data_IF_144651112199
#
_entry.id   IF_144651112199
#
_cell.length_a   1.000
_cell.length_b   1.000
_cell.length_c   1.000
_cell.angle_alpha   90.00
_cell.angle_beta   90.00
_cell.angle_gamma   90.00
#
_symmetry.space_group_name_H-M   'P 1'
#
loop_
_entity.id
_entity.type
_entity.pdbx_description
1 polymer ?
#
# COMPACT_ATOMS: atom_id res chain seq x y z
N UNK A 1 -1.75 -3.22 -27.93
CA UNK A 1 -1.53 -2.80 -28.86
C UNK A 1 0.65 -2.83 -28.58
N UNK A 2 1.38 -3.75 -28.71
CA UNK A 2 2.64 -3.73 -28.14
C UNK A 2 3.22 -3.34 -29.76
N UNK A 3 4.15 -2.58 -29.96
CA UNK A 3 5.03 -2.09 -30.94
C UNK A 3 5.11 -0.52 -31.47
N UNK A 4 5.98 0.00 -30.50
CA UNK A 4 6.72 1.33 -31.02
C UNK A 4 7.32 2.07 -29.87
N UNK A 5 8.90 1.43 -29.78
CA UNK A 5 9.53 1.63 -28.93
C UNK A 5 11.21 1.21 -29.44
N UNK A 6 11.46 1.19 -30.20
CA UNK A 6 12.74 0.42 -30.93
C UNK A 6 13.09 1.41 -31.95
N UNK A 7 13.24 2.15 -32.04
CA UNK A 7 14.18 3.31 -32.99
C UNK A 7 14.66 4.73 -32.89
N UNK A 8 15.59 4.88 -32.11
CA UNK A 8 16.41 5.88 -31.54
C UNK A 8 17.44 5.94 -30.83
N UNK A 9 18.77 5.11 -31.17
CA UNK A 9 20.30 4.84 -30.70
C UNK A 9 21.29 4.41 -31.78
N UNK A 10 20.71 4.93 -33.08
CA UNK A 10 22.18 4.90 -34.09
C UNK A 10 22.73 5.68 -34.70
N UNK A 11 22.67 7.07 -34.58
CA UNK A 11 23.67 7.76 -35.78
C UNK A 11 24.38 8.50 -34.04
N UNK A 12 25.32 8.45 -34.04
CA UNK A 12 26.23 9.44 -33.86
C UNK A 12 27.56 8.77 -33.13
N UNK A 13 28.61 7.93 -34.41
CA UNK A 13 29.78 7.41 -33.94
C UNK A 13 30.49 7.37 -35.80
N UNK A 14 30.95 8.59 -36.26
CA UNK A 14 31.33 8.81 -37.46
C UNK A 14 31.65 10.29 -37.84
N UNK A 15 32.83 10.71 -37.13
CA UNK A 15 33.49 12.02 -37.74
C UNK A 15 34.88 12.60 -36.49
N UNK A 16 36.03 11.66 -36.55
CA UNK A 16 37.52 11.90 -36.50
C UNK A 16 38.28 11.00 -37.21
N UNK A 17 38.56 10.88 -38.15
CA UNK A 17 39.61 10.33 -39.30
C UNK A 17 39.91 11.36 -40.49
N UNK A 18 40.99 12.74 -40.28
CA UNK A 18 41.81 12.84 -41.01
C UNK A 18 42.47 13.71 -40.87
N UNK A 19 43.93 12.88 -40.65
CA UNK A 19 44.88 13.72 -40.48
C UNK A 19 45.40 14.21 -41.70
N UNK A 20 46.27 15.28 -41.78
CA UNK A 20 46.54 16.12 -42.29
C UNK A 20 48.10 16.61 -42.05
N UNK A 21 49.17 15.86 -41.83
CA UNK A 21 50.74 16.54 -41.65
C UNK A 21 50.68 17.97 -42.56
N UNK A 22 51.01 18.69 -42.28
CA UNK A 22 51.68 19.88 -42.43
C UNK A 22 53.14 20.37 -41.97
N UNK A 23 54.11 20.03 -42.57
CA UNK A 23 55.41 20.19 -41.91
C UNK A 23 55.81 21.24 -42.68
N UNK A 24 56.53 22.69 -41.96
CA UNK A 24 57.40 23.45 -42.34
C UNK A 24 57.72 24.67 -41.51
N UNK A 25 58.85 24.81 -40.91
CA UNK A 25 59.53 25.74 -40.75
C UNK A 25 59.31 27.21 -40.48
N UNK A 26 59.18 27.71 -39.40
CA UNK A 26 59.52 29.06 -38.99
C UNK A 26 59.95 29.40 -37.73
N UNK A 27 61.29 29.90 -37.50
CA UNK A 27 61.84 30.70 -36.60
C UNK A 27 61.93 31.01 -35.15
N UNK A 28 62.81 29.88 -34.06
CA UNK A 28 62.88 30.41 -32.98
C UNK A 28 62.71 31.54 -32.64
N UNK A 29 61.61 32.05 -31.58
CA UNK A 29 61.21 33.12 -31.10
C UNK A 29 61.10 33.20 -29.52
N UNK A 30 62.31 33.09 -28.91
CA UNK A 30 62.43 32.90 -27.70
C UNK A 30 61.19 34.09 -27.11
N UNK A 31 60.40 33.57 -26.01
CA UNK A 31 59.44 34.30 -25.43
C UNK A 31 59.97 33.62 -23.71
N UNK A 32 59.78 34.42 -23.10
CA UNK A 32 59.81 34.98 -21.97
C UNK A 32 58.73 33.41 -21.06
N UNK A 33 59.31 32.07 -20.17
CA UNK A 33 58.28 31.48 -19.49
C UNK A 33 57.44 32.05 -19.06
N UNK A 34 56.17 32.08 -19.26
CA UNK A 34 54.79 32.12 -18.14
C UNK A 34 55.21 31.58 -16.59
N UNK A 35 54.57 32.74 -15.77
CA UNK A 35 54.80 33.18 -14.54
C UNK A 35 53.89 31.69 -14.18
N UNK A 36 54.96 30.70 -13.33
CA UNK A 36 54.34 29.10 -12.95
C UNK A 36 52.83 28.77 -12.66
N UNK A 37 52.38 28.13 -13.76
CA UNK A 37 50.88 26.84 -13.67
C UNK A 37 51.48 26.69 -11.94
N UNK A 38 50.54 26.70 -11.26
CA UNK A 38 50.52 26.55 -9.97
C UNK A 38 50.15 24.98 -10.58
N UNK A 39 50.70 23.70 -9.88
CA UNK A 39 50.28 22.58 -10.04
C UNK A 39 48.52 22.53 -9.46
N UNK A 40 47.52 22.43 -10.13
CA UNK A 40 46.28 21.86 -9.59
C UNK A 40 46.67 20.68 -8.70
N UNK A 41 46.79 20.69 -7.47
CA UNK A 41 46.53 19.62 -6.81
C UNK A 41 45.19 18.80 -7.01
N UNK A 42 45.29 17.74 -7.70
CA UNK A 42 44.32 16.58 -8.39
C UNK A 42 43.79 16.64 -6.89
N UNK A 43 42.72 16.55 -6.82
CA UNK A 43 41.59 16.02 -5.61
C UNK A 43 42.36 14.38 -5.07
N UNK A 44 42.36 14.25 -4.37
CA UNK A 44 42.69 12.94 -3.67
C UNK A 44 41.41 11.90 -4.06
N UNK A 45 41.98 11.09 -4.68
CA UNK A 45 40.75 9.78 -5.33
C UNK A 45 40.39 9.41 -3.82
N UNK A 46 39.59 9.08 -4.13
CA UNK A 46 38.87 8.23 -2.31
C UNK A 46 39.28 7.04 -2.63
N UNK A 47 39.71 6.44 -1.20
CA UNK A 47 39.73 5.26 -1.05
C UNK A 47 38.87 4.61 -1.51
N UNK A 48 39.37 3.17 -2.37
CA UNK A 48 37.74 2.20 -2.70
C UNK A 48 36.93 1.71 -1.94
N UNK A 49 37.54 1.64 -0.28
CA UNK A 49 36.95 0.70 0.44
C UNK A 49 35.64 2.34 1.53
N UNK A 50 36.41 3.19 1.22
CA UNK A 50 35.55 4.18 1.78
C UNK A 50 34.22 5.02 0.61
N UNK A 51 34.89 4.60 -0.83
CA UNK A 51 33.70 4.70 -1.67
C UNK A 51 32.72 3.48 -1.65
N UNK A 52 33.05 2.44 -1.34
CA UNK A 52 32.15 1.04 -1.69
C UNK A 52 31.53 1.74 -0.11
N UNK A 53 32.13 1.89 0.98
CA UNK A 53 31.24 1.98 2.35
C UNK A 53 29.94 3.01 1.96
N UNK A 54 30.56 4.20 1.40
CA UNK A 54 29.38 5.45 1.19
C UNK A 54 28.42 4.80 0.06
N UNK A 55 28.86 4.13 -1.14
CA UNK A 55 27.60 3.43 -1.96
C UNK A 55 26.84 3.04 -1.36
N UNK A 56 27.55 1.70 -0.05
CA UNK A 56 26.39 0.73 0.65
C UNK A 56 25.26 1.85 1.80
N UNK A 57 26.17 3.18 1.92
CA UNK A 57 25.19 3.66 2.82
C UNK A 57 23.76 4.03 2.12
N UNK A 58 24.12 4.94 0.81
CA UNK A 58 23.09 5.32 -0.03
C UNK A 58 22.71 4.14 -0.41
N UNK A 59 22.89 3.36 -0.54
CA UNK A 59 21.77 2.17 -0.97
C UNK A 59 20.80 1.86 0.08
N UNK A 60 21.47 1.95 1.69
CA UNK A 60 20.62 1.75 2.40
C UNK A 60 19.79 2.34 2.32
N UNK A 61 20.09 4.02 2.04
CA UNK A 61 19.01 5.16 3.00
C UNK A 61 17.81 5.22 1.62
N UNK A 62 18.40 5.05 0.52
CA UNK A 62 17.41 4.36 -0.72
C UNK A 62 16.05 3.57 -0.35
N UNK A 63 16.57 2.33 -0.12
CA UNK A 63 16.21 1.53 0.38
C UNK A 63 14.82 2.10 1.67
N UNK A 64 15.27 2.51 2.72
CA UNK A 64 14.76 3.08 3.44
C UNK A 64 13.67 3.90 2.95
N UNK A 65 13.69 4.87 2.28
CA UNK A 65 12.99 6.02 1.55
C UNK A 65 11.99 4.76 0.94
N UNK A 66 12.26 4.32 -0.14
CA UNK A 66 11.39 3.19 -0.54
C UNK A 66 10.58 3.00 -0.07
N UNK A 67 10.77 2.00 1.18
CA UNK A 67 9.80 1.56 2.07
C UNK A 67 8.86 2.55 3.10
N UNK A 68 9.19 3.70 3.20
CA UNK A 68 8.55 5.17 3.82
C UNK A 68 7.55 5.41 3.09
N UNK A 69 7.96 5.56 1.44
CA UNK A 69 6.84 6.28 0.53
C UNK A 69 5.97 4.76 0.18
N UNK A 70 6.62 3.94 0.66
CA UNK A 70 5.40 2.67 0.24
C UNK A 70 4.19 2.58 1.41
N UNK A 71 4.96 2.77 2.17
CA UNK A 71 4.28 2.82 4.26
C UNK A 71 2.86 4.16 3.96
N UNK A 72 3.49 5.28 3.75
CA UNK A 72 3.20 6.74 3.68
C UNK A 72 1.50 6.31 2.35
N UNK A 73 2.60 5.69 1.21
CA UNK A 73 1.21 5.62 0.22
C UNK A 73 0.04 4.54 0.59
N UNK A 74 0.10 3.23 1.41
CA UNK A 74 -0.91 2.43 1.92
C UNK A 74 -1.78 3.31 2.98
N UNK A 75 -0.89 4.09 4.06
CA UNK A 75 -1.63 4.72 4.81
C UNK A 75 -2.66 5.88 4.17
N UNK A 76 -1.95 6.48 3.13
CA UNK A 76 -2.73 7.40 2.54
C UNK A 76 -3.93 6.70 2.05
N UNK A 77 -4.25 5.76 1.17
CA UNK A 77 -5.13 5.15 0.72
C UNK A 77 -6.55 4.38 1.06
N UNK A 78 -5.78 4.17 3.22
CA UNK A 78 -6.73 4.17 4.48
C UNK A 78 -7.28 5.69 4.51
N UNK A 79 -6.64 6.74 3.83
CA UNK A 79 -7.45 7.46 4.90
C UNK A 79 -6.46 8.09 6.14
N UNK A 80 -5.95 7.55 6.50
CA UNK A 80 -4.39 7.68 7.44
C UNK A 80 -3.73 8.59 7.17
N UNK A 81 -4.10 10.21 7.28
CA UNK A 81 -2.97 11.00 6.27
C UNK A 81 -2.22 11.17 7.48
N UNK A 82 -2.60 11.39 8.76
CA UNK A 82 -1.72 12.00 9.55
C UNK A 82 -0.51 10.65 9.83
N UNK A 83 -0.88 9.20 10.09
CA UNK A 83 -0.26 8.56 10.03
C UNK A 83 0.87 8.09 8.65
N UNK A 84 0.25 8.64 7.55
CA UNK A 84 0.95 8.76 6.43
C UNK A 84 2.36 9.82 6.26
N UNK A 85 2.11 10.93 7.00
CA UNK A 85 2.74 12.30 7.59
C UNK A 85 3.49 11.66 8.04
N UNK A 86 3.54 10.86 9.92
CA UNK A 86 4.34 10.40 10.20
C UNK A 86 5.50 9.52 9.98
N UNK A 87 5.01 8.50 8.80
CA UNK A 87 5.54 7.54 8.02
C UNK A 87 6.94 8.47 7.39
N UNK A 88 6.89 10.10 7.04
CA UNK A 88 8.24 10.55 6.06
C UNK A 88 8.76 11.48 6.97
N UNK A 89 8.15 11.33 8.17
CA UNK A 89 9.22 12.43 9.39
C UNK A 89 10.43 12.05 9.37
N UNK A 90 11.03 10.98 9.18
CA UNK A 90 12.56 11.16 8.83
C UNK A 90 13.01 12.29 8.14
N UNK A 91 14.12 12.52 8.86
CA UNK A 91 15.15 13.92 8.48
C UNK A 91 15.83 13.08 7.18
N UNK A 92 16.74 12.13 7.81
CA UNK A 92 17.72 10.80 6.70
C UNK A 92 17.32 10.70 5.60
N UNK A 93 16.11 10.31 5.27
CA UNK A 93 15.42 10.23 4.10
C UNK A 93 14.85 11.09 2.99
N UNK A 94 14.55 12.61 3.79
CA UNK A 94 13.73 13.28 3.30
C UNK A 94 14.61 14.17 1.82
N UNK A 95 14.26 13.82 0.50
CA UNK A 95 14.60 14.06 -0.56
C UNK A 95 13.16 14.69 -1.67
N UNK A 96 13.33 15.15 -2.83
CA UNK A 96 12.33 15.86 -3.28
C UNK A 96 11.19 14.84 -3.38
N UNK A 97 11.71 13.64 -3.94
CA UNK A 97 10.14 12.26 -3.74
C UNK A 97 9.13 12.47 -2.71
N UNK A 98 9.83 12.53 -1.46
CA UNK A 98 9.21 12.80 0.06
C UNK A 98 8.51 14.17 0.10
N UNK A 99 9.07 15.35 -0.09
CA UNK A 99 8.52 16.52 -0.05
C UNK A 99 7.51 16.34 -1.11
N UNK A 100 7.22 16.12 -1.92
CA UNK A 100 6.13 15.53 -3.00
C UNK A 100 4.81 14.68 -2.62
N UNK A 101 5.44 13.92 -2.30
CA UNK A 101 5.02 12.79 -1.28
C UNK A 101 3.59 13.47 -0.47
N UNK A 102 4.63 14.37 0.54
CA UNK A 102 4.19 14.79 2.04
C UNK A 102 3.12 15.91 1.18
N UNK A 103 3.55 16.81 0.48
CA UNK A 103 2.50 17.95 -0.39
C UNK A 103 0.89 17.16 -0.70
N UNK A 104 1.18 16.32 -1.45
CA UNK A 104 0.15 15.88 -2.52
C UNK A 104 -0.48 14.97 -0.77
N UNK A 105 -0.29 14.36 0.33
CA UNK A 105 -0.82 13.83 1.50
C UNK A 105 -1.58 15.41 2.13
N UNK A 106 -0.95 15.93 2.09
CA UNK A 106 -1.28 17.22 3.55
C UNK A 106 -2.77 17.85 2.64
N UNK A 107 -2.27 17.77 1.08
CA UNK A 107 -3.47 18.92 0.16
C UNK A 107 -4.93 17.51 -0.08
N UNK A 108 -4.87 16.65 0.08
CA UNK A 108 -5.75 15.40 0.30
C UNK A 108 -7.02 15.97 1.63
N UNK A 109 -5.62 15.91 2.76
CA UNK A 109 -6.23 16.07 4.42
C UNK A 109 -6.76 17.35 3.87
N UNK A 110 -6.20 18.37 3.55
CA UNK A 110 -7.01 19.54 3.63
C UNK A 110 -8.24 19.73 3.42
N UNK A 111 -8.50 18.73 2.44
CA UNK A 111 -9.50 18.65 1.19
C UNK A 111 -10.69 17.97 1.90
N UNK A 112 -11.11 17.03 2.94
CA UNK A 112 -11.84 16.43 3.59
C UNK A 112 -12.73 17.60 4.47
N UNK A 113 -13.89 16.86 4.13
CA UNK A 113 -15.44 17.46 4.78
C UNK A 113 -15.97 17.02 5.70
N UNK A 114 -16.53 17.56 6.85
CA UNK A 114 -17.33 16.74 7.59
C UNK A 114 -18.71 16.39 7.51
N UNK A 115 -18.56 15.25 7.46
CA UNK A 115 -19.73 14.41 7.04
C UNK A 115 -20.68 14.01 8.03
N UNK A 116 -21.97 14.91 7.96
CA UNK A 116 -22.79 15.19 8.77
C UNK A 116 -24.57 14.18 8.37
N UNK A 117 -23.87 13.22 7.90
CA UNK A 117 -25.23 12.05 7.18
C UNK A 117 -25.40 11.09 8.65
N UNK A 118 -26.19 10.00 8.03
CA UNK A 118 -26.71 8.99 8.80
C UNK A 118 -25.24 8.47 8.83
N UNK A 119 -24.44 7.18 9.66
CA UNK A 119 -23.67 6.26 9.50
C UNK A 119 -24.50 4.49 9.30
N UNK A 120 -24.33 4.28 8.06
CA UNK A 120 -24.82 3.14 8.18
C UNK A 120 -24.01 1.83 8.83
N UNK A 121 -25.03 0.73 9.39
CA UNK A 121 -24.20 -0.01 10.31
C UNK A 121 -24.50 -1.27 9.16
N UNK A 122 -24.11 -2.45 9.09
CA UNK A 122 -24.07 -3.63 8.83
C UNK A 122 -23.63 -4.64 9.60
N UNK A 123 -24.12 -5.90 9.63
CA UNK A 123 -23.28 -7.04 10.35
C UNK A 123 -23.72 -8.24 9.38
N UNK A 124 -22.77 -9.20 9.83
CA UNK A 124 -22.95 -10.50 9.37
C UNK A 124 -22.54 -11.65 10.69
N UNK A 125 -23.15 -12.25 10.31
CA UNK A 125 -23.14 -13.37 11.69
C UNK A 125 -21.83 -14.72 10.24
N UNK A 126 -21.14 -15.37 10.90
CA UNK A 126 -20.25 -16.46 10.23
C UNK A 126 -20.40 -16.99 8.72
N UNK A 127 -19.73 -16.45 7.78
CA UNK A 127 -19.58 -16.70 6.60
C UNK A 127 -20.36 -18.51 5.99
N UNK A 128 -21.06 -18.63 5.03
CA UNK A 128 -21.39 -20.52 4.97
C UNK A 128 -20.18 -20.56 3.59
N UNK A 129 -19.41 -20.81 3.73
CA UNK A 129 -17.93 -20.87 3.00
C UNK A 129 -18.35 -22.26 1.60
N UNK A 130 -19.20 -23.24 2.10
CA UNK A 130 -19.50 -24.44 1.39
C UNK A 130 -21.32 -24.52 1.76
N UNK A 131 -22.03 -23.75 0.82
CA UNK A 131 -23.56 -23.87 0.83
C UNK A 131 -24.15 -25.71 0.47
N UNK A 132 -23.38 -26.33 0.20
CA UNK A 132 -23.67 -27.81 -0.22
C UNK A 132 -23.64 -28.15 1.39
N UNK A 133 -22.82 -28.29 2.39
CA UNK A 133 -22.57 -28.56 3.39
C UNK A 133 -23.84 -28.24 4.11
N UNK A 134 -24.35 -27.53 3.93
CA UNK A 134 -25.23 -26.45 5.03
C UNK A 134 -26.67 -26.60 4.68
N UNK A 135 -26.99 -26.62 3.04
CA UNK A 135 -28.26 -26.69 2.72
C UNK A 135 -28.58 -28.23 1.92
N UNK A 136 -28.41 -29.39 3.14
CA UNK A 136 -28.66 -30.73 2.78
C UNK A 136 -30.45 -31.05 2.38
N UNK A 137 -30.65 -32.17 2.47
CA UNK A 137 -32.15 -32.47 2.70
C UNK A 137 -32.00 -33.05 4.57
N UNK A 138 -31.53 -33.12 4.77
CA UNK A 138 -31.25 -33.06 5.69
C UNK A 138 -31.61 -32.01 7.34
N UNK A 139 -30.86 -31.20 6.82
CA UNK A 139 -30.80 -29.66 7.31
C UNK A 139 -32.14 -28.95 6.59
N UNK A 140 -33.16 -28.78 7.97
CA UNK A 140 -34.29 -28.53 7.20
C UNK A 140 -34.24 -26.95 6.44
N UNK A 141 -34.91 -26.78 5.50
CA UNK A 141 -34.57 -25.14 5.17
C UNK A 141 -35.31 -24.08 5.69
N UNK A 142 -36.06 -24.35 6.47
CA UNK A 142 -36.81 -23.27 7.95
C UNK A 142 -35.62 -23.63 9.05
N UNK A 143 -34.58 -23.75 8.74
CA UNK A 143 -33.78 -23.65 10.47
C UNK A 143 -32.89 -22.17 10.10
N UNK A 144 -32.94 -21.42 10.30
CA UNK A 144 -32.24 -20.06 10.77
C UNK A 144 -31.39 -19.71 9.70
N UNK A 145 -30.25 -20.64 9.05
CA UNK A 145 -29.49 -20.37 8.13
C UNK A 145 -30.09 -19.40 6.74
N UNK A 146 -31.04 -19.55 6.25
CA UNK A 146 -31.53 -18.84 5.01
C UNK A 146 -31.64 -17.38 5.40
N UNK A 147 -31.97 -17.14 6.56
CA UNK A 147 -32.39 -15.80 7.55
C UNK A 147 -31.85 -15.35 8.08
N UNK A 148 -30.73 -15.84 8.37
CA UNK A 148 -29.83 -15.02 9.36
C UNK A 148 -28.26 -15.32 8.73
N UNK A 149 -27.85 -15.87 7.77
CA UNK A 149 -26.54 -16.03 7.50
C UNK A 149 -26.40 -16.05 5.97
N UNK A 150 -24.81 -15.25 5.40
CA UNK A 150 -24.55 -14.91 4.19
C UNK A 150 -23.98 -15.98 3.59
N UNK A 151 -23.78 -16.45 2.65
CA UNK A 151 -22.78 -16.90 1.73
C UNK A 151 -21.94 -16.25 1.43
N UNK A 152 -20.19 -16.99 1.69
CA UNK A 152 -18.87 -16.29 1.49
C UNK A 152 -19.01 -15.28 -0.02
N UNK A 153 -19.67 -16.21 -1.13
CA UNK A 153 -19.71 -15.58 -2.06
C UNK A 153 -20.92 -14.78 -2.55
N UNK A 154 -21.43 -14.02 -1.75
CA UNK A 154 -22.14 -12.92 -1.43
C UNK A 154 -21.47 -11.95 -1.22
N UNK A 155 -21.09 -11.84 -0.26
CA UNK A 155 -19.94 -10.34 0.44
C UNK A 155 -18.73 -10.40 -0.44
N UNK A 156 -18.12 -11.23 -0.95
CA UNK A 156 -17.35 -11.49 -2.23
C UNK A 156 -18.02 -10.41 -3.05
N UNK A 157 -19.38 -10.46 -3.21
CA UNK A 157 -20.09 -9.40 -4.64
C UNK A 157 -20.57 -7.80 -3.70
N UNK A 158 -20.78 -8.05 -2.85
CA UNK A 158 -21.25 -6.92 -1.78
C UNK A 158 -20.51 -6.11 -1.50
N UNK A 159 -19.17 -6.33 -1.60
CA UNK A 159 -17.91 -5.35 -0.71
C UNK A 159 -17.26 -4.80 -1.85
N UNK A 160 -17.38 -4.92 -3.61
CA UNK A 160 -17.48 -4.03 -4.57
C UNK A 160 -18.25 -3.16 -5.05
N UNK A 161 -19.79 -3.54 -4.49
CA UNK A 161 -20.74 -2.23 -4.42
C UNK A 161 -20.66 -1.36 -3.87
N UNK A 162 -20.44 -1.94 -2.44
CA UNK A 162 -20.02 -0.90 -1.32
C UNK A 162 -18.65 -0.08 -1.95
N UNK A 163 -17.92 -0.04 -2.31
CA UNK A 163 -16.68 0.45 -3.14
C UNK A 163 -17.48 1.00 -3.51
N UNK A 164 -17.37 0.89 -4.88
CA UNK A 164 -17.90 1.70 -5.74
C UNK A 164 -19.33 2.89 -5.87
N UNK A 165 -19.78 2.11 -4.42
CA UNK A 165 -20.83 3.55 -3.74
C UNK A 165 -20.91 4.73 -3.22
N UNK A 166 -18.95 4.47 -2.84
CA UNK A 166 -17.96 5.29 -1.97
C UNK A 166 -18.25 5.23 -0.58
N UNK A 167 -18.57 3.95 0.03
CA UNK A 167 -18.73 3.47 1.69
C UNK A 167 -17.22 3.32 1.76
N UNK A 168 -16.88 3.64 2.94
CA UNK A 168 -15.49 3.58 2.93
C UNK A 168 -15.76 2.41 4.98
N UNK A 169 -15.03 2.09 5.16
CA UNK A 169 -15.08 1.27 6.78
C UNK A 169 -15.16 2.28 7.74
N UNK A 170 -15.55 2.54 8.85
CA UNK A 170 -15.02 3.74 9.74
C UNK A 170 -15.39 2.49 11.06
N UNK A 171 -14.03 3.04 12.06
CA UNK A 171 -13.87 2.89 13.39
C UNK A 171 -15.52 3.37 14.16
N UNK A 172 -16.25 2.38 14.44
CA UNK A 172 -16.96 2.75 15.62
C UNK A 172 -16.29 3.81 16.92
N UNK A 173 -15.31 2.85 17.30
CA UNK A 173 -15.01 3.73 18.74
C UNK A 173 -14.44 4.95 18.25
N UNK A 174 -14.17 5.72 16.91
CA UNK A 174 -13.90 6.90 15.67
C UNK A 174 -15.06 7.84 15.89
N UNK A 175 -16.64 7.41 16.43
CA UNK A 175 -17.36 8.00 16.31
C UNK A 175 -17.71 9.05 17.37
N UNK A 176 -17.33 8.52 18.89
CA UNK A 176 -17.81 8.81 19.77
C UNK A 176 -16.88 9.24 20.95
N UNK A 177 -16.75 10.49 21.49
CA UNK A 177 -15.86 11.02 22.88
C UNK A 177 -16.15 11.13 23.83
N UNK A 178 -15.77 10.73 24.81
CA UNK A 178 -16.50 11.12 26.07
C UNK A 178 -15.71 12.45 27.11
N UNK A 179 -16.45 13.72 27.15
CA UNK A 179 -16.29 14.91 27.31
C UNK A 179 -16.38 14.82 28.83
N UNK A 180 -15.81 16.28 29.77
CA UNK A 180 -17.14 16.51 30.96
C UNK A 180 -18.31 16.74 30.70
N UNK A 181 -18.71 17.19 29.18
CA UNK A 181 -20.65 16.99 29.23
C UNK A 181 -20.99 15.97 28.97
N UNK A 182 -20.66 14.85 28.85
CA UNK A 182 -20.79 13.30 28.91
C UNK A 182 -20.23 13.02 26.96
N UNK A 183 -21.03 11.71 26.73
CA UNK A 183 -20.93 11.43 25.21
C UNK A 183 -21.28 12.10 24.40
N UNK A 184 -19.57 12.69 23.10
CA UNK A 184 -20.41 13.99 22.16
C UNK A 184 -19.79 13.15 21.07
N UNK A 185 -20.06 13.03 20.08
CA UNK A 185 -20.13 12.93 18.68
C UNK A 185 -19.16 13.59 17.85
N UNK A 186 -17.52 12.61 17.60
CA UNK A 186 -16.78 13.24 16.71
C UNK A 186 -16.71 13.76 15.24
N UNK A 187 -16.17 14.78 14.90
CA UNK A 187 -16.54 15.15 13.62
C UNK A 187 -16.17 13.60 12.73
N UNK A 188 -16.40 13.31 11.50
CA UNK A 188 -16.33 12.70 10.59
C UNK A 188 -15.88 12.81 9.35
N UNK A 189 -14.34 13.18 9.71
CA UNK A 189 -13.32 13.91 8.13
C UNK A 189 -12.95 13.08 6.79
N UNK A 190 -13.45 12.92 6.01
CA UNK A 190 -13.75 12.41 4.72
C UNK A 190 -13.57 12.79 3.78
N UNK A 191 -13.22 12.39 2.37
CA UNK A 191 -13.24 13.00 1.18
C UNK A 191 -14.51 13.13 0.68
N UNK A 192 -14.75 14.60 0.15
CA UNK A 192 -15.92 14.84 -0.89
C UNK A 192 -16.48 13.32 -1.32
N UNK A 193 -18.11 12.82 -0.91
CA UNK A 193 -18.39 12.02 -1.25
C UNK A 193 -18.30 11.12 -0.98
N UNK A 194 -17.62 10.55 0.23
CA UNK A 194 -17.29 9.39 0.49
C UNK A 194 -18.76 8.94 1.93
N UNK A 195 -18.85 8.16 2.43
CA UNK A 195 -20.22 8.17 3.01
C UNK A 195 -19.29 6.86 4.08
N UNK A 196 -19.21 7.02 5.49
CA UNK A 196 -18.59 6.54 6.52
C UNK A 196 -19.35 4.81 6.53
N UNK A 197 -18.93 3.82 6.90
CA UNK A 197 -20.17 2.53 7.07
C UNK A 197 -19.13 1.78 8.09
N UNK A 198 -20.19 0.86 9.43
CA UNK A 198 -19.80 0.40 9.76
C UNK A 198 -19.75 -1.10 9.85
N UNK A 199 -19.13 -1.80 9.61
CA UNK A 199 -19.05 -3.35 10.03
C UNK A 199 -19.00 -3.99 10.65
N UNK A 200 -19.75 -4.88 11.25
CA UNK A 200 -19.56 -5.80 12.28
C UNK A 200 -20.15 -7.20 12.00
N UNK A 201 -19.23 -8.00 12.79
CA UNK A 201 -19.51 -9.50 12.86
C UNK A 201 -20.08 -10.34 14.03
N UNK A 202 -21.56 -10.32 14.05
CA UNK A 202 -21.84 -11.06 15.52
C UNK A 202 -21.88 -12.37 15.60
N UNK A 203 -21.52 -12.86 16.61
CA UNK A 203 -21.48 -14.68 16.83
C UNK A 203 -20.50 -14.95 16.40
N UNK A 204 -19.23 -14.74 16.60
CA UNK A 204 -18.01 -14.94 16.14
C UNK A 204 -17.55 -16.62 17.30
N UNK A 205 -18.34 -17.41 17.05
CA UNK A 205 -18.22 -18.92 17.93
C UNK A 205 -17.56 -19.47 17.20
N UNK A 206 -17.43 -19.78 15.95
CA UNK A 206 -17.26 -21.11 15.36
C UNK A 206 -18.04 -22.32 15.52
N UNK A 207 -18.75 -22.50 16.18
CA UNK A 207 -19.83 -24.03 16.37
C UNK A 207 -20.95 -24.02 15.36
N UNK A 208 -20.83 -23.62 14.43
CA UNK A 208 -22.68 -23.68 13.47
C UNK A 208 -22.38 -24.74 12.70
N UNK A 209 -21.17 -25.97 12.79
CA UNK A 209 -20.86 -26.89 11.42
C UNK A 209 -20.28 -26.92 10.75
N UNK A 210 -20.76 -27.69 9.93
CA UNK A 210 -19.72 -28.07 8.22
C UNK A 210 -20.55 -27.21 7.32
N UNK A 211 -19.49 -26.54 6.79
CA UNK A 211 -19.96 -25.34 5.99
C UNK A 211 -19.30 -24.26 6.51
N UNK A 212 -19.35 -24.26 7.54
CA UNK A 212 -18.71 -23.00 7.92
C UNK A 212 -17.47 -23.12 8.60
N UNK A 213 -16.70 -21.71 9.12
CA UNK A 213 -15.48 -22.22 9.39
C UNK A 213 -15.29 -22.75 10.94
N UNK A 214 -14.56 -23.74 11.54
CA UNK A 214 -14.56 -24.23 12.80
C UNK A 214 -13.64 -23.71 13.84
N UNK A 215 -12.35 -23.03 13.19
CA UNK A 215 -11.72 -22.26 13.46
C UNK A 215 -10.84 -21.15 13.33
N UNK A 216 -10.43 -20.48 13.69
CA UNK A 216 -9.51 -18.91 13.57
C UNK A 216 -8.47 -19.06 14.21
N UNK A 217 -6.98 -19.49 13.42
CA UNK A 217 -6.03 -19.09 14.10
C UNK A 217 -4.80 -18.53 13.41
N UNK A 218 -3.89 -18.04 14.05
CA UNK A 218 -2.74 -17.46 13.17
C UNK A 218 -1.77 -18.59 12.97
N UNK A 219 -0.98 -18.41 11.54
CA UNK A 219 -0.16 -19.33 11.19
C UNK A 219 1.14 -18.70 11.57
N UNK A 220 1.87 -19.69 11.35
CA UNK A 220 3.53 -19.42 11.10
C UNK A 220 4.29 -17.92 11.00
N UNK A 221 3.69 -17.70 10.04
CA UNK A 221 3.94 -16.23 9.10
C UNK A 221 3.08 -14.96 9.85
N UNK A 222 2.44 -15.29 11.16
CA UNK A 222 1.79 -14.20 11.52
C UNK A 222 0.00 -14.11 10.72
N UNK A 223 -0.04 -14.51 9.78
CA UNK A 223 -1.31 -14.19 8.92
C UNK A 223 -2.69 -15.09 9.59
N UNK A 224 -3.54 -14.55 9.80
CA UNK A 224 -4.65 -15.31 10.13
C UNK A 224 -5.68 -15.91 9.00
N UNK A 225 -5.93 -17.52 9.42
CA UNK A 225 -6.23 -18.68 8.61
C UNK A 225 -7.53 -19.57 9.34
N UNK A 226 -8.27 -19.67 8.83
CA UNK A 226 -9.60 -20.07 8.96
C UNK A 226 -9.33 -21.92 8.54
N UNK A 227 -10.10 -22.71 9.68
CA UNK A 227 -9.98 -23.92 9.40
C UNK A 227 -11.69 -24.40 8.69
N UNK A 228 -11.58 -24.76 7.62
CA UNK A 228 -13.21 -25.38 6.98
C UNK A 228 -13.16 -26.63 6.71
N UNK A 229 -14.24 -27.32 7.05
CA UNK A 229 -14.25 -28.91 6.68
C UNK A 229 -15.15 -28.82 4.95
N UNK A 230 -14.60 -29.86 4.46
CA UNK A 230 -14.65 -29.31 3.12
C UNK A 230 -15.74 -30.44 2.24
N UNK A 231 -16.52 -29.84 1.04
CA UNK A 231 -17.64 -31.32 0.80
C UNK A 231 -17.04 -32.82 0.67
N UNK A 232 -15.67 -33.00 0.68
CA UNK A 232 -14.91 -34.13 0.29
C UNK A 232 -14.73 -34.76 1.81
N UNK A 233 -14.97 -34.14 2.68
CA UNK A 233 -14.90 -34.95 3.89
C UNK A 233 -13.48 -34.65 4.64
N UNK A 234 -12.54 -33.74 3.72
CA UNK A 234 -11.42 -33.33 4.68
C UNK A 234 -11.81 -32.15 5.15
N UNK A 235 -10.40 -30.97 4.89
CA UNK A 235 -10.16 -29.78 5.87
C UNK A 235 -9.37 -29.03 4.86
N UNK A 236 -9.79 -27.75 4.63
CA UNK A 236 -9.69 -27.00 4.23
C UNK A 236 -9.05 -25.54 5.28
N UNK A 237 -7.17 -25.23 4.88
CA UNK A 237 -6.93 -24.29 5.33
C UNK A 237 -7.01 -22.34 4.94
N UNK A 238 -7.80 -21.57 4.84
CA UNK A 238 -8.04 -20.74 4.01
C UNK A 238 -7.67 -19.16 4.74
N UNK A 239 -7.48 -18.62 3.82
CA UNK A 239 -7.32 -16.88 4.69
C UNK A 239 -8.59 -16.16 4.95
N UNK A 240 -9.65 -16.31 3.70
CA UNK A 240 -10.68 -15.93 3.64
C UNK A 240 -12.07 -16.73 3.84
N UNK A 241 -11.96 -17.80 5.14
CA UNK A 241 -13.13 -18.70 5.51
C UNK A 241 -13.95 -17.90 6.14
N UNK A 242 -14.09 -16.73 7.04
CA UNK A 242 -15.11 -15.60 7.15
C UNK A 242 -14.74 -14.03 6.90
N UNK A 243 -15.78 -13.95 7.43
CA UNK A 243 -16.23 -11.85 7.20
C UNK A 243 -14.45 -11.42 7.40
N UNK A 244 -14.14 -11.31 8.20
CA UNK A 244 -12.48 -10.56 8.32
C UNK A 244 -11.78 -10.94 7.09
N UNK A 245 -11.79 -12.26 6.97
CA UNK A 245 -10.58 -12.40 5.74
C UNK A 245 -11.02 -12.31 4.42
N UNK A 246 -12.26 -12.52 4.07
CA UNK A 246 -13.12 -11.83 2.56
C UNK A 246 -12.66 -9.78 2.57
N UNK A 247 -12.82 -9.44 3.83
CA UNK A 247 -12.73 -7.97 3.93
C UNK A 247 -10.89 -7.88 3.41
N UNK A 248 -10.63 -8.26 4.73
CA UNK A 248 -8.80 -7.97 4.16
C UNK A 248 -8.87 -8.48 2.78
N UNK A 249 -8.93 -9.74 1.95
CA UNK A 249 -8.49 -10.05 0.46
C UNK A 249 -8.81 -9.30 -0.60
N UNK A 250 -9.93 -8.44 -0.05
CA UNK A 250 -10.80 -7.51 -0.31
C UNK A 250 -9.84 -5.92 -0.82
N UNK A 251 -9.27 -5.63 0.17
CA UNK A 251 -8.44 -4.46 -0.11
C UNK A 251 -7.26 -4.27 0.27
N UNK A 252 -6.46 -5.59 -0.11
CA UNK A 252 -5.24 -5.96 -0.67
C UNK A 252 -5.17 -5.88 -2.20
#
# INVERSE_FOLDING_TARGET
MKKLCVMLAAVLLLALLSGCAFTDKLGQIDLPEPPGTEKETAAPTPDPAEAAAEQARQEALNARRAEALAEAEELRQQYFYDEAIAALSDEEIYDESVEAELAAIRAEKDSLVDYTGDVPHIFFHSLIVYPELVFTDRVTPMGGYNSGFSEKAELEKILPQLYERGYVLYDLDALWEMTDSGMQRKPILLPPGKTPLILSVDDVAYAYGDGFAQQLFVDENGELMYRVNNPQGGVDIVPDGDVMGVVDAFVE
#
